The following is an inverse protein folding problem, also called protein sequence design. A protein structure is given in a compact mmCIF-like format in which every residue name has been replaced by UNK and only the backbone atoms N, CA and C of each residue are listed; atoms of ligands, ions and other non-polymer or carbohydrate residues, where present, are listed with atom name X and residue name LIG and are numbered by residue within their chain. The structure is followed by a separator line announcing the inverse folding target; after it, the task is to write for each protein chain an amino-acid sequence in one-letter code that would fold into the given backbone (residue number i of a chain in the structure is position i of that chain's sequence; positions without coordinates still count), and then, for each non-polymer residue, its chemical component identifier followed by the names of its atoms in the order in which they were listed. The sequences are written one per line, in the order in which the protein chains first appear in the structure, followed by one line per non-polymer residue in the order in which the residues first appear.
data_IF_991617382647
#
_entry.id   IF_991617382647
#
_cell.length_a   1.000
_cell.length_b   1.000
_cell.length_c   1.000
_cell.angle_alpha   90.00
_cell.angle_beta   90.00
_cell.angle_gamma   90.00
#
_symmetry.space_group_name_H-M   'P 1'
#
loop_
_entity.id
_entity.type
_entity.pdbx_description
1 polymer ?
#
# COMPACT_ATOMS: atom_id res chain seq x y z
N UNK A 1 -17.28 -13.36 7.00
CA UNK A 1 -16.36 -12.55 6.56
C UNK A 1 -16.35 -12.09 5.10
N UNK A 2 -16.76 -10.81 4.45
CA UNK A 2 -16.76 -10.69 3.25
C UNK A 2 -15.06 -11.34 2.00
N UNK A 3 -15.28 -12.12 1.37
CA UNK A 3 -14.33 -12.83 0.42
C UNK A 3 -13.26 -11.86 0.09
N UNK A 4 -13.58 -9.90 -0.36
CA UNK A 4 -12.89 -9.31 -0.87
C UNK A 4 -11.84 -9.01 0.28
N UNK A 5 -12.00 -9.18 1.91
CA UNK A 5 -10.95 -8.66 2.69
C UNK A 5 -9.84 -10.18 2.30
N UNK A 6 -10.18 -11.45 2.50
CA UNK A 6 -9.25 -12.48 2.27
C UNK A 6 -8.54 -12.15 1.14
N UNK A 7 -9.22 -11.69 -0.28
CA UNK A 7 -8.34 -11.78 -1.21
C UNK A 7 -7.51 -10.28 -1.03
N UNK A 8 -7.66 -9.55 0.01
CA UNK A 8 -6.94 -8.28 -0.33
C UNK A 8 -5.52 -8.51 0.91
N UNK A 9 -5.67 -9.91 1.52
CA UNK A 9 -4.81 -9.90 2.58
C UNK A 9 -3.51 -10.99 1.86
N UNK A 10 -4.27 -12.08 1.23
CA UNK A 10 -4.03 -12.85 -0.09
C UNK A 10 -2.89 -12.22 -0.79
N UNK A 11 -3.33 -11.23 -1.50
CA UNK A 11 -2.69 -10.13 -2.45
C UNK A 11 -1.44 -9.81 -2.00
N UNK A 12 -1.85 -9.13 -0.91
CA UNK A 12 -0.79 -8.39 0.23
C UNK A 12 0.61 -10.05 0.32
N UNK A 13 0.47 -10.78 -0.03
CA UNK A 13 1.15 -11.85 0.25
C UNK A 13 1.10 -12.49 1.89
N UNK A 14 0.23 -12.26 2.33
CA UNK A 14 -0.27 -13.13 3.50
C UNK A 14 -1.13 -14.45 3.39
N UNK A 15 -0.44 -15.51 2.71
CA UNK A 15 -1.51 -16.32 1.87
C UNK A 15 -2.19 -17.33 3.48
N UNK A 16 -1.63 -17.60 4.84
CA UNK A 16 -1.30 -18.01 5.38
C UNK A 16 -2.36 -17.80 6.79
N UNK A 17 -2.78 -16.64 6.50
CA UNK A 17 -3.27 -16.00 8.00
C UNK A 17 -4.78 -16.80 8.20
N UNK A 18 -4.92 -17.13 9.66
CA UNK A 18 -5.67 -18.09 10.31
C UNK A 18 -6.69 -17.16 10.00
N UNK A 19 -8.04 -17.99 9.91
CA UNK A 19 -9.79 -17.22 10.05
C UNK A 19 -9.57 -16.09 11.40
N UNK A 20 -9.36 -16.73 12.50
CA UNK A 20 -9.22 -16.13 13.73
C UNK A 20 -8.21 -14.46 13.57
N UNK A 21 -7.31 -14.42 12.85
CA UNK A 21 -6.72 -13.45 12.83
C UNK A 21 -6.78 -12.50 11.72
N UNK A 22 -7.45 -12.92 10.99
CA UNK A 22 -8.02 -11.92 9.30
C UNK A 22 -8.49 -10.48 9.76
N UNK A 23 -9.20 -9.96 10.99
CA UNK A 23 -9.85 -8.88 10.69
C UNK A 23 -8.75 -7.64 11.50
N UNK A 24 -7.67 -8.41 12.55
CA UNK A 24 -7.15 -7.89 12.95
C UNK A 24 -5.51 -7.69 11.89
N UNK A 25 -5.24 -8.33 11.10
CA UNK A 25 -4.09 -8.70 10.46
C UNK A 25 -5.05 -7.58 9.15
N UNK A 26 -6.02 -7.50 8.45
CA UNK A 26 -6.79 -6.54 7.89
C UNK A 26 -6.69 -5.09 7.97
N UNK A 27 -7.08 -4.76 9.37
CA UNK A 27 -7.02 -3.61 9.86
C UNK A 27 -5.58 -3.05 9.82
N UNK A 28 -4.54 -3.85 10.56
CA UNK A 28 -3.07 -3.57 10.60
C UNK A 28 -2.70 -3.42 8.75
N UNK A 29 -2.99 -3.85 7.94
CA UNK A 29 -2.43 -3.87 6.41
C UNK A 29 -3.18 -2.69 6.10
N UNK A 30 -4.74 -1.91 6.74
CA UNK A 30 -4.98 -0.89 5.84
C UNK A 30 -4.21 0.41 6.56
N UNK A 31 -4.05 0.31 7.69
CA UNK A 31 -3.45 1.17 8.52
C UNK A 31 -2.40 2.18 7.58
N UNK A 32 -1.42 1.71 6.82
CA UNK A 32 -0.30 2.26 6.30
C UNK A 32 -1.14 3.09 4.68
N UNK A 33 -1.76 2.40 4.11
CA UNK A 33 -2.56 2.78 3.16
C UNK A 33 -3.28 3.83 3.50
N UNK A 34 -3.74 4.35 4.96
CA UNK A 34 -4.62 5.11 4.79
C UNK A 34 -3.76 6.44 5.37
N UNK A 35 -2.77 5.99 6.17
CA UNK A 35 -1.76 7.38 6.53
C UNK A 35 -1.68 8.02 5.34
N UNK A 36 -0.30 7.60 4.34
CA UNK A 36 0.16 7.31 3.22
C UNK A 36 -0.91 8.24 2.33
N UNK A 37 -2.75 7.58 2.28
CA UNK A 37 -3.71 8.66 1.37
C UNK A 37 -3.97 9.96 2.32
N UNK A 38 -3.49 9.73 3.67
CA UNK A 38 -3.87 11.12 3.64
C UNK A 38 -3.18 11.94 3.51
N UNK A 39 -1.68 11.64 3.86
CA UNK A 39 -0.26 12.33 3.01
C UNK A 39 -0.21 12.93 1.60
N UNK A 40 -0.98 12.02 1.12
CA UNK A 40 -0.88 12.09 -0.77
C UNK A 40 -2.17 13.06 -0.89
N UNK A 41 -3.18 13.35 -0.17
CA UNK A 41 -4.20 14.15 -0.44
C UNK A 41 -4.28 15.63 0.24
N UNK A 42 -3.08 15.62 0.90
CA UNK A 42 -2.52 17.18 1.67
C UNK A 42 -1.34 17.39 0.89
N UNK A 43 -0.67 16.58 0.32
CA UNK A 43 0.77 17.21 -0.57
C UNK A 43 -0.27 17.36 -1.76
N UNK A 44 -1.31 16.67 -2.52
CA UNK A 44 -1.94 17.02 -3.72
C UNK A 44 -2.50 18.45 -3.55
N UNK A 45 -3.42 19.09 -1.96
CA UNK A 45 -4.18 20.13 -1.83
C UNK A 45 -3.15 21.25 -2.02
N UNK A 46 -1.98 20.90 -1.36
CA UNK A 46 -1.14 22.02 -1.24
C UNK A 46 0.28 22.13 -2.27
N UNK A 47 0.04 21.01 -3.35
CA UNK A 47 1.10 20.95 -4.35
C UNK A 47 2.65 21.79 -3.85
N UNK A 48 2.33 20.32 -3.00
CA UNK A 48 3.79 20.50 -1.96
C UNK A 48 4.82 19.87 -2.44
N UNK A 49 5.80 20.07 -3.75
CA UNK A 49 6.54 19.17 -3.70
C UNK A 49 7.47 18.42 -3.07
N UNK A 50 8.04 18.83 -1.92
CA UNK A 50 8.75 18.71 -0.78
C UNK A 50 7.98 17.08 0.15
N UNK A 51 6.77 17.31 0.30
CA UNK A 51 5.88 15.97 1.11
C UNK A 51 5.77 14.91 0.35
N UNK A 52 5.66 15.15 -1.21
CA UNK A 52 6.17 13.84 -2.49
C UNK A 52 7.75 13.14 -1.81
N UNK A 53 8.70 14.04 -1.98
CA UNK A 53 9.78 13.26 -1.78
C UNK A 53 10.15 12.83 -0.29
N UNK A 54 9.54 13.12 0.61
CA UNK A 54 9.69 12.50 2.08
C UNK A 54 8.74 11.48 1.81
N UNK A 55 7.73 11.22 1.15
CA UNK A 55 6.62 10.35 1.51
C UNK A 55 7.66 9.48 0.59
N UNK A 56 7.94 9.79 -0.83
CA UNK A 56 9.05 8.76 -1.29
C UNK A 56 9.87 8.14 -0.73
N UNK A 57 10.76 9.02 -0.05
CA UNK A 57 11.70 8.26 0.66
C UNK A 57 11.65 7.79 1.98
N UNK A 58 10.57 7.35 2.65
CA UNK A 58 10.12 6.53 3.58
C UNK A 58 9.51 5.14 2.75
N UNK A 59 8.75 5.70 1.72
CA UNK A 59 7.98 4.04 1.00
C UNK A 59 9.50 3.51 0.11
N UNK A 60 10.16 4.01 -0.14
CA UNK A 60 11.63 3.19 -0.38
C UNK A 60 11.89 3.07 0.46
N UNK A 61 12.53 3.59 1.78
CA UNK A 61 13.03 2.70 2.86
C UNK A 61 12.09 1.50 3.65
N UNK A 62 10.92 1.74 3.19
CA UNK A 62 9.82 0.47 3.97
C UNK A 62 9.71 -0.64 2.85
N UNK A 63 10.33 -0.17 1.39
CA UNK A 63 10.39 -1.63 0.61
C UNK A 63 12.38 -2.25 0.08
N UNK A 64 13.15 -1.22 0.87
CA UNK A 64 14.05 -2.20 0.76
C UNK A 64 14.50 -2.65 2.22
N UNK A 65 14.00 -2.10 3.45
CA UNK A 65 14.29 -2.46 5.00
C UNK A 65 12.66 -2.86 5.56
N UNK A 66 12.61 -3.68 5.40
CA UNK A 66 10.92 -3.92 5.81
C UNK A 66 10.67 -4.31 7.26
N UNK A 67 11.88 -4.66 7.90
CA UNK A 67 11.93 -5.05 9.10
C UNK A 67 12.02 -3.43 10.42
N UNK A 68 12.61 -2.43 9.50
CA UNK A 68 12.47 -1.14 10.21
C UNK A 68 11.42 0.05 9.27
N UNK A 69 10.00 -0.62 8.69
CA UNK A 69 9.05 0.08 8.41
C UNK A 69 8.21 0.70 9.01
N UNK A 70 8.38 2.00 9.20
CA UNK A 70 7.84 3.39 10.07
C UNK A 70 6.37 3.02 10.43
N UNK A 71 5.98 2.86 9.09
CA UNK A 71 4.06 2.81 9.37
C UNK A 71 3.92 1.70 10.30
N UNK A 72 4.19 0.10 10.17
CA UNK A 72 4.27 -1.24 10.66
C UNK A 72 4.69 -0.89 12.12
N UNK A 73 6.06 -0.41 12.29
CA UNK A 73 6.64 -0.06 14.02
C UNK A 73 5.90 0.73 14.74
N UNK A 74 4.83 2.11 14.30
CA UNK A 74 3.89 2.79 14.58
C UNK A 74 2.97 2.32 14.98
N UNK A 75 2.47 1.21 14.09
CA UNK A 75 0.82 0.53 14.02
C UNK A 75 1.04 -0.54 15.39
N UNK A 76 2.20 -1.56 15.18
CA UNK A 76 2.53 -2.02 16.11
C UNK A 76 2.80 -1.31 17.56
N UNK A 77 3.16 0.02 17.53
CA UNK A 77 3.48 0.65 19.36
C UNK A 77 2.16 0.67 19.53
N UNK A 78 1.21 1.18 18.39
CA UNK A 78 -0.15 1.40 19.02
C UNK A 78 -1.08 -0.02 19.09
N UNK A 79 -0.63 -0.63 19.11
CA UNK A 79 -1.42 -2.44 18.99
C UNK A 79 -0.86 -2.91 19.97
N UNK A 80 0.36 -3.02 20.53
CA UNK A 80 0.56 -3.20 21.99
C UNK A 80 0.20 -2.12 23.19
N UNK A 81 -0.84 -1.55 23.28
CA UNK A 81 -1.28 -0.47 23.86
C UNK A 81 -2.59 -1.34 24.32
N UNK A 82 -3.20 -1.64 23.19
CA UNK A 82 -4.49 -2.50 23.02
C UNK A 82 -4.99 -3.77 23.13
N UNK A 83 -4.47 -4.26 23.88
CA UNK A 83 -4.22 -5.75 24.04
C UNK A 83 -3.90 -7.30 23.17
N UNK A 84 -3.02 -7.64 22.94
CA UNK A 84 -2.58 -9.17 22.40
C UNK A 84 -3.23 -9.40 20.72
N UNK A 85 -2.91 -7.78 20.18
CA UNK A 85 -3.10 -8.43 18.47
C UNK A 85 -1.58 -8.68 18.00
N UNK A 86 -1.82 -10.01 17.42
CA UNK A 86 -0.15 -10.16 16.39
C UNK A 86 0.05 -9.02 16.20
N UNK A 87 1.39 -8.57 16.18
CA UNK A 87 2.23 -7.39 15.46
C UNK A 87 2.23 -8.18 13.98
N UNK A 88 2.44 -7.10 13.38
CA UNK A 88 2.62 -7.21 11.77
C UNK A 88 4.33 -7.65 11.42
N UNK A 89 4.41 -8.76 10.60
CA UNK A 89 5.30 -9.48 10.38
C UNK A 89 5.94 -8.75 9.52
N UNK A 90 7.39 -8.83 8.94
CA UNK A 90 7.88 -7.87 7.84
C UNK A 90 7.25 -7.78 6.46
N UNK A 91 7.12 -7.28 5.58
CA UNK A 91 6.06 -6.84 4.61
C UNK A 91 6.83 -7.99 3.66
N UNK A 92 5.77 -9.18 2.98
CA UNK A 92 6.29 -9.99 2.25
C UNK A 92 6.37 -9.28 0.73
N UNK A 93 7.25 -10.32 -0.45
CA UNK A 93 7.52 -9.29 -1.39
C UNK A 93 6.27 -8.50 -2.58
N UNK A 94 4.89 -8.82 -2.36
CA UNK A 94 4.31 -8.45 -3.12
C UNK A 94 3.98 -6.97 -2.03
N UNK A 95 3.87 -6.80 -1.11
CA UNK A 95 3.86 -5.66 -0.55
C UNK A 95 5.04 -4.11 -0.85
N UNK A 96 5.91 -5.05 -0.34
CA UNK A 96 7.45 -4.40 -0.95
C UNK A 96 6.98 -3.87 -2.18
N UNK A 97 6.59 -4.40 -3.27
CA UNK A 97 7.08 -3.63 -4.51
C UNK A 97 5.60 -2.82 -4.55
N UNK A 98 4.60 -3.06 -3.68
CA UNK A 98 3.82 -2.10 -4.30
C UNK A 98 4.63 -0.89 -3.75
N UNK A 99 4.97 -1.04 -2.36
CA UNK A 99 5.78 0.29 -1.75
C UNK A 99 6.79 0.85 -2.53
N UNK A 100 7.32 -0.06 -3.22
CA UNK A 100 8.69 0.92 -4.18
C UNK A 100 8.55 1.28 -5.31
N UNK A 101 7.18 1.04 -5.98
CA UNK A 101 6.20 1.42 -6.81
C UNK A 101 5.81 2.76 -6.94
N UNK A 102 5.18 2.70 -5.27
CA UNK A 102 4.06 3.43 -4.96
C UNK A 102 5.38 5.28 -4.75
N UNK A 103 6.80 4.35 -3.91
CA UNK A 103 7.72 5.65 -3.81
C UNK A 103 8.34 6.15 -5.01
N UNK A 104 8.48 5.35 -6.08
CA UNK A 104 9.16 5.83 -7.36
C UNK A 104 7.88 6.96 -7.90
N UNK A 105 6.59 6.67 -7.87
CA UNK A 105 5.63 7.54 -8.38
C UNK A 105 5.57 9.25 -7.63
N UNK A 106 5.77 8.89 -6.20
CA UNK A 106 5.94 9.91 -4.92
C UNK A 106 7.08 10.89 -5.60
N UNK A 107 8.30 10.20 -6.32
CA UNK A 107 9.29 10.59 -6.45
C UNK A 107 9.11 11.70 -8.14
N UNK A 108 8.80 10.78 -9.13
CA UNK A 108 8.35 11.46 -9.92
C UNK A 108 7.14 12.98 -9.95
N UNK A 109 6.27 12.86 -9.21
CA UNK A 109 5.32 14.17 -9.17
C UNK A 109 5.97 15.24 -8.22
N UNK A 110 6.93 14.47 -6.97
CA UNK A 110 7.72 15.77 -6.20
C UNK A 110 9.19 16.49 -7.23
N UNK A 111 9.29 15.66 -8.68
CA UNK A 111 10.32 16.16 -9.29
C UNK A 111 9.60 17.04 -10.41
N UNK A 112 8.67 16.66 -10.85
CA UNK A 112 8.01 17.29 -11.57
C UNK A 112 6.83 18.38 -10.94
N UNK A 113 7.08 18.81 -9.69
CA UNK A 113 5.84 19.76 -9.59
C UNK A 113 7.33 20.98 -8.78
N UNK A 114 9.06 20.19 -8.75
CA UNK A 114 9.82 21.12 -8.38
C UNK A 114 10.16 21.84 -9.38
N UNK A 115 9.99 21.22 -10.64
CA UNK A 115 11.16 21.73 -12.42
C UNK A 115 10.96 21.42 -13.10
N UNK A 116 9.59 20.98 -13.20
CA UNK A 116 9.32 20.30 -14.73
C UNK A 116 7.79 21.16 -14.97
N UNK A 117 7.14 20.55 -15.93
CA UNK A 117 5.78 20.54 -16.95
C UNK A 117 4.85 20.17 -15.17
N UNK A 118 3.41 20.67 -15.37
CA UNK A 118 3.05 20.64 -14.04
C UNK A 118 1.87 19.61 -14.68
N UNK A 119 1.92 19.50 -15.94
CA UNK A 119 0.85 18.59 -16.74
C UNK A 119 1.03 17.09 -16.06
N UNK A 120 2.50 16.72 -15.93
CA UNK A 120 2.68 15.08 -15.99
C UNK A 120 2.46 15.03 -14.65
N UNK A 121 3.31 15.85 -13.85
CA UNK A 121 2.52 15.72 -12.22
C UNK A 121 1.37 15.64 -12.05
N UNK A 122 0.52 16.52 -12.44
CA UNK A 122 -1.20 16.34 -12.00
C UNK A 122 -1.86 15.07 -12.16
N UNK A 123 -1.18 14.32 -14.01
CA UNK A 123 -1.77 13.24 -14.40
C UNK A 123 -1.32 12.04 -13.10
N UNK A 124 0.07 12.34 -12.79
CA UNK A 124 0.37 11.25 -11.74
C UNK A 124 -0.17 10.99 -10.60
N UNK A 125 -0.12 12.49 -9.91
CA UNK A 125 -1.10 12.94 -8.79
C UNK A 125 -2.07 12.29 -9.12
N UNK A 126 -3.02 12.62 -10.38
CA UNK A 126 -4.72 12.01 -10.42
C UNK A 126 -4.62 10.00 -10.19
N UNK A 127 -3.60 9.51 -10.95
CA UNK A 127 -2.99 8.21 -11.34
C UNK A 127 -3.13 7.56 -9.44
N UNK A 128 -2.21 8.32 -8.75
CA UNK A 128 -1.91 7.98 -7.41
C UNK A 128 -3.16 7.76 -6.80
N UNK A 129 -3.90 9.26 -6.06
CA UNK A 129 -5.05 9.61 -5.93
C UNK A 129 -6.00 8.15 -6.21
N UNK A 130 -6.49 7.56 -7.53
CA UNK A 130 -7.28 6.97 -7.75
C UNK A 130 -6.58 5.35 -6.79
N UNK A 131 -4.96 5.17 -7.49
CA UNK A 131 -5.01 3.77 -7.04
C UNK A 131 -4.73 3.70 -5.53
N UNK A 132 -4.69 4.84 -4.73
CA UNK A 132 -4.76 5.08 -3.15
C UNK A 132 -6.68 4.34 -2.40
N UNK A 133 -7.17 5.07 -3.82
CA UNK A 133 -8.73 5.00 -3.56
C UNK A 133 -8.97 3.59 -3.78
N UNK A 134 -8.41 2.72 -4.28
CA UNK A 134 -8.48 1.36 -5.09
C UNK A 134 -7.96 0.93 -3.93
N UNK A 135 -7.19 0.83 -3.07
CA UNK A 135 -6.75 0.06 -1.92
C UNK A 135 -7.71 0.29 -0.75
N UNK A 136 -8.73 1.50 -0.05
CA UNK A 136 -8.78 2.02 0.77
C UNK A 136 -10.27 1.26 0.90
N UNK A 137 -11.15 2.01 -0.68
CA UNK A 137 -12.59 1.38 -0.59
C UNK A 137 -12.59 0.07 -1.35
N UNK A 138 -11.55 0.32 -2.52
CA UNK A 138 -12.21 -1.23 -3.53
C UNK A 138 -11.17 -2.45 -2.63
N UNK A 139 -10.31 -2.22 -1.60
CA UNK A 139 -9.77 -3.42 -1.12
C UNK A 139 -8.80 -4.24 -1.83
N UNK A 140 -8.32 -3.22 -3.31
CA UNK A 140 -7.22 -4.11 -4.29
C UNK A 140 -6.56 -2.80 -4.49
N UNK A 141 -5.04 -3.85 -4.28
CA UNK A 141 -3.83 -3.30 -4.03
C UNK A 141 -2.95 -3.36 -5.31
N UNK A 142 -3.26 -2.03 -7.19
CA UNK A 142 -2.91 -2.38 -7.79
C UNK A 142 -1.38 -3.32 -8.23
N UNK A 143 -0.44 -2.20 -7.28
CA UNK A 143 1.11 -2.78 -6.72
C UNK A 143 1.23 -3.98 -6.77
N UNK A 144 0.53 -4.33 -6.07
CA UNK A 144 -0.06 -6.34 -5.46
C UNK A 144 -0.11 -7.22 -6.44
N UNK A 145 -0.68 -6.60 -7.32
CA UNK A 145 -1.58 -7.52 -8.59
C UNK A 145 -0.53 -7.32 -9.64
N UNK A 146 0.15 -6.65 -10.10
CA UNK A 146 1.48 -6.25 -11.04
C UNK A 146 2.69 -6.94 -10.78
N UNK A 147 2.64 -6.96 -9.25
CA UNK A 147 4.09 -7.84 -8.78
C UNK A 147 3.29 -9.82 -9.60
N UNK A 148 2.29 -10.07 -9.03
CA UNK A 148 1.94 -11.55 -9.05
C UNK A 148 1.88 -11.65 -10.52
N UNK A 149 1.47 -10.41 -11.67
CA UNK A 149 1.19 -10.81 -13.06
C UNK A 149 2.65 -11.04 -13.59
N UNK A 150 3.76 -10.32 -13.36
CA UNK A 150 5.13 -10.20 -13.24
C UNK A 150 6.18 -11.67 -12.60
N UNK A 151 5.41 -12.03 -11.59
CA UNK A 151 5.82 -13.35 -11.21
C UNK A 151 5.17 -14.54 -11.77
N UNK A 152 4.76 -14.33 -12.55
CA UNK A 152 4.08 -15.44 -13.31
C UNK A 152 2.91 -16.29 -13.05
N UNK A 153 2.40 -15.50 -11.59
CA UNK A 153 1.05 -16.35 -11.04
C UNK A 153 0.19 -15.48 -11.45
N UNK A 154 -0.29 -15.30 -12.73
CA UNK A 154 -1.92 -14.41 -13.29
C UNK A 154 -3.09 -14.95 -13.28
N UNK A 155 -3.32 -16.32 -13.02
CA UNK A 155 -4.20 -17.24 -12.11
C UNK A 155 -4.54 -16.74 -10.90
N UNK A 156 -3.18 -16.62 -9.87
CA UNK A 156 -3.56 -16.21 -8.58
C UNK A 156 -4.29 -14.90 -8.37
N UNK A 157 -3.42 -13.97 -9.21
CA UNK A 157 -3.86 -12.33 -9.60
C UNK A 157 -5.17 -12.16 -9.98
N UNK A 158 -5.55 -12.97 -10.46
CA UNK A 158 -6.75 -12.46 -11.28
C UNK A 158 -8.14 -13.01 -10.14
N UNK A 159 -8.24 -14.36 -9.16
CA UNK A 159 -8.29 -15.09 -8.59
C UNK A 159 -8.71 -13.85 -6.95
N UNK A 160 -7.55 -12.93 -7.25
CA UNK A 160 -7.31 -12.08 -5.63
C UNK A 160 -8.20 -10.79 -6.20
N UNK A 161 -8.87 -10.55 -7.40
CA UNK A 161 -9.81 -9.74 -7.48
C UNK A 161 -10.87 -9.28 -6.35
N UNK A 162 -11.23 -7.85 -6.33
CA UNK A 162 -12.35 -7.49 -5.31
C UNK A 162 -13.88 -8.63 -6.03
N UNK A 163 -13.67 -8.67 -7.07
CA UNK A 163 -15.13 -9.68 -7.78
C UNK A 163 -14.60 -10.92 -7.91
N UNK A 164 -13.61 -11.77 -7.70
CA UNK A 164 -13.04 -13.23 -7.89
C UNK A 164 -13.64 -13.49 -6.92
N UNK A 165 -14.44 -14.79 -6.93
CA UNK A 165 -14.61 -16.27 -6.38
C UNK A 165 -13.78 -16.30 -5.49
N UNK A 166 -13.21 -16.43 -4.78
CA UNK A 166 -12.39 -17.17 -3.80
C UNK A 166 -12.56 -18.52 -3.67
N UNK A 167 -12.15 -19.21 -4.30
CA UNK A 167 -12.01 -20.74 -4.41
C UNK A 167 -10.61 -21.34 -3.88
#
# INVERSE_FOLDING_TARGET
MSDTRINFIKQQGFERADASSCDSLYAALMFQPRVVGLMVLASVLLQAWPLFLVLSAVLWWSAVVPELNPFDRLYNALASTRNAVPGLIPAPAPRRFAQGLGGTFMLLIGLFLRSGPATPAWVLEAFVVVAIGLVIVGRFCLGSFVFHLLSGNGQFARRTLPWGRGT
#
